data_IF_943412218429
#
_entry.id   IF_943412218429
#
_cell.length_a   1.000
_cell.length_b   1.000
_cell.length_c   1.000
_cell.angle_alpha   90.00
_cell.angle_beta   90.00
_cell.angle_gamma   90.00
#
_symmetry.space_group_name_H-M   'P 1'
#
loop_
_entity.id
_entity.type
_entity.pdbx_description
1 polymer ?
#
# COMPACT_ATOMS: atom_id res chain seq x y z
N UNK A 1 -20.95 30.88 86.05
CA UNK A 1 -21.30 30.43 84.87
C UNK A 1 -21.10 31.72 83.77
N UNK A 2 -19.38 30.82 83.23
CA UNK A 2 -18.67 31.29 81.99
C UNK A 2 -19.10 32.09 80.81
N UNK A 3 -19.18 33.35 80.40
CA UNK A 3 -19.46 33.90 79.13
C UNK A 3 -18.44 33.61 78.62
N UNK A 4 -18.36 32.99 77.32
CA UNK A 4 -17.99 32.36 76.03
C UNK A 4 -18.29 33.48 74.75
N UNK A 5 -18.15 34.50 74.57
CA UNK A 5 -17.68 34.88 73.49
C UNK A 5 -18.12 34.00 71.99
N UNK A 6 -19.04 34.65 71.22
CA UNK A 6 -19.78 34.49 70.38
C UNK A 6 -19.19 35.60 69.69
N UNK A 7 -18.79 35.87 68.21
CA UNK A 7 -18.53 37.00 67.15
C UNK A 7 -17.74 37.65 67.40
N UNK A 8 -16.60 37.76 66.25
CA UNK A 8 -15.55 38.47 65.70
C UNK A 8 -14.74 37.83 64.84
N UNK A 9 -15.35 37.97 64.04
CA UNK A 9 -14.03 37.36 62.55
C UNK A 9 -13.32 38.32 62.63
N UNK A 10 -11.95 37.84 63.13
CA UNK A 10 -10.74 38.62 62.80
C UNK A 10 -10.34 39.45 61.81
N UNK A 11 -9.99 41.03 61.67
CA UNK A 11 -9.71 41.77 60.49
C UNK A 11 -9.10 41.04 59.63
N UNK A 12 -8.03 40.88 59.94
CA UNK A 12 -7.36 39.60 59.24
C UNK A 12 -7.59 37.99 59.10
N UNK A 13 -9.01 37.70 59.05
CA UNK A 13 -9.25 35.86 58.28
C UNK A 13 -10.24 37.11 57.42
N UNK A 14 -11.14 37.82 57.71
CA UNK A 14 -11.46 38.68 56.28
C UNK A 14 -10.89 38.98 55.61
N UNK A 15 -9.53 39.65 55.56
CA UNK A 15 -8.54 39.96 54.63
C UNK A 15 -8.01 38.35 53.49
N UNK A 16 -7.54 37.64 54.65
CA UNK A 16 -7.68 36.29 54.08
C UNK A 16 -8.09 35.49 53.18
N UNK A 17 -9.60 35.33 53.81
CA UNK A 17 -10.88 35.05 53.30
C UNK A 17 -10.82 35.74 51.72
N UNK A 18 -10.49 37.33 51.39
CA UNK A 18 -11.28 38.12 50.20
C UNK A 18 -9.70 37.68 49.41
N UNK A 19 -8.32 37.68 49.87
CA UNK A 19 -7.61 37.49 49.45
C UNK A 19 -7.84 36.07 48.45
N UNK A 20 -8.06 34.92 49.14
CA UNK A 20 -8.10 33.79 48.43
C UNK A 20 -9.34 33.42 47.88
N UNK A 21 -10.14 34.37 47.73
CA UNK A 21 -11.84 34.65 47.13
C UNK A 21 -11.51 35.23 45.89
N UNK A 22 -10.30 36.20 45.99
CA UNK A 22 -10.00 37.19 44.59
C UNK A 22 -9.42 35.79 43.55
N UNK A 23 -7.88 34.92 44.74
CA UNK A 23 -7.57 34.25 44.00
C UNK A 23 -8.31 33.19 43.17
N UNK A 24 -8.94 32.49 43.73
CA UNK A 24 -9.80 31.50 43.02
C UNK A 24 -10.45 31.57 42.12
N UNK A 25 -11.63 33.54 42.23
CA UNK A 25 -12.27 33.46 40.89
C UNK A 25 -11.21 34.24 39.53
N UNK A 26 -9.82 34.71 40.16
CA UNK A 26 -9.13 34.95 38.69
C UNK A 26 -8.23 33.35 38.41
N UNK A 27 -8.66 31.86 39.07
CA UNK A 27 -8.20 31.00 38.60
C UNK A 27 -9.20 30.41 37.77
N UNK A 28 -9.97 30.93 38.21
CA UNK A 28 -11.49 30.53 37.37
C UNK A 28 -11.37 30.93 36.25
N UNK A 29 -11.38 32.37 36.07
CA UNK A 29 -11.85 32.90 34.81
C UNK A 29 -10.39 32.57 34.17
N UNK A 30 -9.07 32.05 34.46
CA UNK A 30 -8.28 31.66 33.17
C UNK A 30 -8.73 30.06 32.99
N UNK A 31 -9.29 29.28 33.64
CA UNK A 31 -9.59 28.15 33.64
C UNK A 31 -10.66 28.07 32.26
N UNK A 32 -11.72 28.75 32.74
CA UNK A 32 -12.87 29.32 31.28
C UNK A 32 -11.68 30.09 30.16
N UNK A 33 -11.19 30.26 30.39
CA UNK A 33 -10.56 30.75 28.44
C UNK A 33 -9.93 29.46 28.58
N UNK A 34 -8.83 29.13 28.94
CA UNK A 34 -8.30 27.63 28.94
C UNK A 34 -9.23 26.93 27.81
N UNK A 35 -10.10 26.18 29.03
CA UNK A 35 -11.08 25.53 28.16
C UNK A 35 -11.91 25.70 26.89
N UNK A 36 -12.71 27.29 26.57
CA UNK A 36 -13.03 27.65 25.84
C UNK A 36 -11.87 27.72 24.84
N UNK A 37 -10.80 27.63 24.50
CA UNK A 37 -9.69 27.89 23.34
C UNK A 37 -9.74 26.38 23.53
N UNK A 38 -9.30 25.55 24.45
CA UNK A 38 -9.17 24.05 23.91
C UNK A 38 -10.34 23.49 23.56
N UNK A 39 -11.43 23.97 23.63
CA UNK A 39 -12.92 23.45 22.88
C UNK A 39 -13.03 24.06 21.27
N UNK A 40 -12.52 24.66 21.08
CA UNK A 40 -12.56 25.65 19.81
C UNK A 40 -11.35 24.63 18.82
N UNK A 41 -10.50 24.47 19.90
CA UNK A 41 -9.13 23.49 18.63
C UNK A 41 -9.91 22.37 18.39
N UNK A 42 -10.18 21.50 19.64
CA UNK A 42 -10.72 20.30 19.08
C UNK A 42 -11.56 20.24 18.31
N UNK A 43 -12.72 20.96 17.77
CA UNK A 43 -13.53 21.09 17.16
C UNK A 43 -13.31 21.50 15.91
N UNK A 44 -12.01 22.73 15.83
CA UNK A 44 -11.20 22.95 14.29
C UNK A 44 -10.38 21.84 13.86
N UNK A 45 -9.82 20.60 15.01
CA UNK A 45 -9.44 18.97 14.85
C UNK A 45 -10.14 18.33 14.06
N UNK A 46 -11.39 17.82 14.48
CA UNK A 46 -12.56 17.06 14.06
C UNK A 46 -12.97 17.37 12.44
N UNK A 47 -13.17 18.79 12.51
CA UNK A 47 -13.42 19.13 10.53
C UNK A 47 -12.39 18.84 9.71
N UNK A 48 -11.08 19.66 10.75
CA UNK A 48 -9.77 18.75 9.90
C UNK A 48 -9.64 17.55 9.35
N UNK A 49 -10.37 16.51 10.38
CA UNK A 49 -9.36 15.09 10.37
C UNK A 49 -10.98 14.78 9.25
N UNK A 50 -12.31 15.20 9.17
CA UNK A 50 -13.21 14.84 8.67
C UNK A 50 -12.86 14.88 6.90
N UNK A 51 -12.49 16.51 6.50
CA UNK A 51 -12.00 16.71 5.59
C UNK A 51 -10.77 15.95 4.83
N UNK A 52 -10.05 15.61 5.50
CA UNK A 52 -8.75 14.73 5.41
C UNK A 52 -8.99 13.69 4.66
N UNK A 53 -10.04 12.86 5.52
CA UNK A 53 -11.07 11.82 5.20
C UNK A 53 -11.95 11.27 4.31
N UNK A 54 -12.27 12.45 4.04
CA UNK A 54 -13.29 12.80 2.74
C UNK A 54 -12.39 12.92 1.61
N UNK A 55 -11.41 13.95 1.65
CA UNK A 55 -10.49 14.11 0.33
C UNK A 55 -9.82 12.59 0.32
N UNK A 56 -9.46 11.58 0.85
CA UNK A 56 -8.87 10.35 1.00
C UNK A 56 -9.93 9.31 0.23
N UNK A 57 -11.24 9.74 0.71
CA UNK A 57 -12.07 9.17 -0.26
C UNK A 57 -12.79 9.34 -1.42
N UNK A 58 -11.98 10.71 -1.95
CA UNK A 58 -12.43 11.36 -3.01
C UNK A 58 -11.25 10.61 -3.54
N UNK A 59 -10.22 10.38 -3.53
CA UNK A 59 -8.65 9.94 -4.03
C UNK A 59 -8.81 8.42 -4.46
N UNK A 60 -9.22 7.79 -3.49
CA UNK A 60 -10.06 6.09 -3.53
C UNK A 60 -11.07 6.48 -4.54
N UNK A 61 -12.44 7.15 -5.05
CA UNK A 61 -12.48 6.92 -5.76
C UNK A 61 -12.21 7.31 -7.16
N UNK A 62 -11.56 8.16 -7.04
CA UNK A 62 -10.38 8.13 -8.38
C UNK A 62 -9.78 7.42 -9.41
N UNK A 63 -9.43 6.19 -8.44
CA UNK A 63 -8.86 5.18 -8.75
C UNK A 63 -9.29 4.19 -9.06
N UNK A 64 -10.82 4.14 -8.69
CA UNK A 64 -11.66 3.09 -8.60
C UNK A 64 -12.00 2.61 -10.20
N UNK A 65 -12.25 3.34 -11.60
CA UNK A 65 -12.52 3.11 -12.34
C UNK A 65 -11.16 2.55 -13.07
N UNK A 66 -10.24 3.41 -13.12
CA UNK A 66 -8.89 2.75 -13.33
C UNK A 66 -7.79 3.09 -12.59
N UNK A 67 -6.90 2.43 -12.06
CA UNK A 67 -5.42 2.37 -11.36
C UNK A 67 -4.27 3.03 -12.18
N UNK A 68 -4.38 2.66 -13.14
CA UNK A 68 -3.04 3.31 -13.85
C UNK A 68 -3.43 4.85 -14.46
N UNK A 69 -4.41 5.59 -14.27
CA UNK A 69 -4.28 6.42 -14.37
C UNK A 69 -3.64 7.44 -13.22
N UNK A 70 -3.46 6.90 -12.30
CA UNK A 70 -2.64 7.48 -11.07
C UNK A 70 -3.25 8.99 -10.63
N UNK A 71 -2.37 9.05 -9.63
CA UNK A 71 -2.84 10.64 -8.60
C UNK A 71 -1.98 11.80 -8.79
N UNK A 72 -1.36 11.64 -10.32
CA UNK A 72 -0.62 13.20 -10.38
C UNK A 72 -1.48 14.32 -10.50
N UNK A 73 -2.76 14.12 -10.78
CA UNK A 73 -3.58 15.35 -10.45
C UNK A 73 -4.50 15.63 -9.26
N UNK A 74 -3.66 15.30 -8.28
CA UNK A 74 -3.52 15.27 -6.71
C UNK A 74 -2.36 15.89 -6.29
N UNK A 75 -1.33 15.60 -7.01
CA UNK A 75 -0.17 15.54 -6.41
C UNK A 75 0.68 17.10 -5.86
N UNK A 76 0.54 17.52 -5.21
CA UNK A 76 1.28 19.27 -4.61
C UNK A 76 -0.04 20.15 -4.80
N UNK A 77 -1.48 19.69 -4.96
CA UNK A 77 -2.52 20.80 -4.98
C UNK A 77 -3.05 20.99 -4.06
N UNK A 78 -3.12 22.20 -3.69
CA UNK A 78 -3.81 22.88 -2.50
C UNK A 78 -5.10 23.51 -3.02
N UNK A 79 -6.15 23.26 -2.15
CA UNK A 79 -7.43 23.88 -2.16
C UNK A 79 -7.65 24.46 -0.90
N UNK A 80 -8.93 25.13 -0.84
CA UNK A 80 -9.57 25.63 0.21
C UNK A 80 -11.64 25.02 -0.10
N UNK A 81 -11.97 24.49 1.21
CA UNK A 81 -13.10 23.53 1.10
C UNK A 81 -13.88 24.94 1.10
N UNK A 82 -15.38 24.93 0.11
CA UNK A 82 -16.22 26.38 0.30
C UNK A 82 -17.10 26.19 1.08
N UNK A 83 -17.48 24.65 1.93
CA UNK A 83 -18.11 24.67 3.50
C UNK A 83 -16.96 25.70 4.39
N UNK A 84 -15.98 25.27 4.53
CA UNK A 84 -15.04 25.79 5.06
C UNK A 84 -13.98 26.57 4.92
N UNK A 85 -13.81 27.33 4.59
CA UNK A 85 -12.98 28.64 3.75
C UNK A 85 -12.07 28.61 4.54
N UNK A 86 -11.82 28.31 6.25
CA UNK A 86 -10.79 28.77 6.94
C UNK A 86 -9.61 27.73 7.02
N UNK A 87 -10.05 26.43 6.20
CA UNK A 87 -9.18 25.11 6.52
C UNK A 87 -8.61 25.11 4.74
N UNK A 88 -7.61 25.26 4.64
CA UNK A 88 -6.31 24.45 3.59
C UNK A 88 -6.27 23.54 3.72
N UNK A 89 -6.43 22.62 2.32
CA UNK A 89 -5.83 21.27 2.17
C UNK A 89 -5.06 21.13 1.26
N UNK A 90 -4.09 20.64 1.19
CA UNK A 90 -2.59 19.74 0.63
C UNK A 90 -2.49 18.27 0.71
N UNK A 91 -2.72 18.02 -1.19
CA UNK A 91 -2.85 17.05 -1.18
C UNK A 91 -1.27 16.96 -1.71
N UNK A 92 -0.72 15.11 -1.65
CA UNK A 92 0.65 14.85 -1.72
C UNK A 92 -0.08 13.07 -2.43
N UNK A 93 0.96 12.98 -3.69
CA UNK A 93 0.01 11.55 -3.90
C UNK A 93 1.37 11.16 -4.82
N UNK A 94 2.13 9.61 -4.49
CA UNK A 94 3.05 9.38 -5.19
C UNK A 94 3.20 8.12 -5.52
N UNK A 95 3.16 7.26 -5.95
CA UNK A 95 4.42 5.70 -6.31
C UNK A 95 5.26 5.47 -5.09
N UNK A 96 4.66 4.12 -4.59
CA UNK A 96 5.23 3.68 -3.11
C UNK A 96 5.97 2.43 -3.53
N UNK A 97 6.92 1.85 -3.95
CA UNK A 97 7.17 0.65 -4.20
C UNK A 97 7.40 -0.14 -2.57
N UNK A 98 7.21 -1.31 -2.97
CA UNK A 98 6.56 -2.52 -1.95
C UNK A 98 7.15 -3.41 -1.48
N UNK A 99 8.09 -3.82 -0.70
CA UNK A 99 8.94 -4.77 -0.99
C UNK A 99 8.00 -6.27 -0.25
N UNK A 100 8.13 -6.93 -1.32
CA UNK A 100 7.15 -8.49 -0.83
C UNK A 100 8.52 -9.56 -0.68
N UNK A 101 8.24 -10.38 0.52
CA UNK A 101 6.84 -10.37 1.26
C UNK A 101 7.11 -8.89 2.44
N UNK A 102 8.36 -8.63 2.60
CA UNK A 102 8.31 -7.31 3.54
C UNK A 102 10.11 -6.74 3.36
N UNK A 103 9.94 -5.46 3.97
CA UNK A 103 10.84 -4.64 3.80
C UNK A 103 12.32 -5.53 4.36
N UNK A 104 12.52 -5.99 5.30
CA UNK A 104 13.56 -6.64 6.35
C UNK A 104 13.89 -7.41 5.58
N UNK A 105 13.07 -8.51 5.01
CA UNK A 105 13.55 -9.73 4.51
C UNK A 105 14.39 -9.33 2.91
N UNK A 106 13.36 -8.61 2.27
CA UNK A 106 14.70 -8.09 1.10
C UNK A 106 15.08 -7.06 0.87
N UNK A 107 15.63 -6.51 2.20
CA UNK A 107 16.87 -6.04 1.90
C UNK A 107 18.31 -6.91 2.06
N UNK A 108 18.19 -8.11 2.38
CA UNK A 108 18.87 -8.94 2.03
C UNK A 108 19.27 -9.34 0.56
N UNK A 109 18.72 -8.74 -0.38
CA UNK A 109 19.05 -8.90 -1.85
C UNK A 109 19.34 -8.13 -2.45
N UNK A 110 20.55 -7.69 -3.71
CA UNK A 110 21.12 -6.82 -4.16
C UNK A 110 19.74 -6.20 -4.97
N UNK A 111 19.65 -4.85 -5.28
CA UNK A 111 18.91 -4.03 -5.69
C UNK A 111 19.07 -4.14 -7.76
N UNK A 112 19.43 -4.34 -7.97
CA UNK A 112 19.97 -5.26 -9.17
C UNK A 112 20.91 -6.59 -9.39
N UNK A 113 20.11 -7.51 -10.12
CA UNK A 113 20.90 -8.72 -9.83
C UNK A 113 21.40 -9.20 -11.01
N UNK A 114 22.68 -9.82 -11.63
CA UNK A 114 23.27 -10.79 -12.18
C UNK A 114 22.90 -12.03 -12.04
N UNK A 115 22.20 -13.03 -13.00
CA UNK A 115 21.75 -14.31 -12.90
C UNK A 115 23.18 -15.31 -12.52
N UNK A 116 22.95 -16.37 -11.29
CA UNK A 116 22.15 -16.44 -10.49
C UNK A 116 21.65 -15.97 -9.21
N UNK A 117 22.27 -14.96 -9.02
CA UNK A 117 21.96 -14.12 -7.57
C UNK A 117 20.33 -13.81 -7.69
N UNK A 118 19.48 -13.81 -6.99
CA UNK A 118 18.21 -13.74 -6.94
C UNK A 118 18.28 -11.91 -6.58
N UNK A 119 17.19 -11.34 -6.89
CA UNK A 119 16.90 -9.95 -6.92
C UNK A 119 15.93 -9.73 -5.80
N UNK A 120 16.15 -8.41 -5.43
CA UNK A 120 15.09 -8.06 -4.53
C UNK A 120 13.73 -7.72 -5.60
N UNK A 121 12.92 -8.22 -4.53
CA UNK A 121 11.67 -8.43 -4.99
C UNK A 121 10.53 -7.45 -4.36
N UNK A 122 10.87 -6.33 -5.50
CA UNK A 122 10.01 -4.85 -5.31
C UNK A 122 8.40 -4.59 -6.01
N UNK A 123 7.52 -4.72 -5.46
CA UNK A 123 6.46 -4.46 -6.39
C UNK A 123 6.25 -2.54 -6.58
N UNK A 124 6.54 -2.14 -7.33
CA UNK A 124 7.08 -0.49 -7.95
C UNK A 124 5.96 0.16 -7.91
N UNK A 125 4.73 -0.47 -8.76
CA UNK A 125 3.53 0.07 -9.52
C UNK A 125 2.11 -0.40 -8.85
N UNK A 126 2.66 -0.90 -7.65
CA UNK A 126 1.03 -1.84 -7.25
C UNK A 126 0.65 -1.10 -5.83
N UNK A 127 1.31 0.59 -5.09
CA UNK A 127 0.30 1.08 -4.61
C UNK A 127 0.81 2.65 -5.01
N UNK A 128 -0.07 3.75 -4.57
CA UNK A 128 0.34 4.96 -4.25
C UNK A 128 -0.20 5.42 -2.50
N UNK A 129 1.29 5.95 -2.49
CA UNK A 129 1.38 7.19 -1.15
C UNK A 129 0.25 8.00 -0.97
N UNK A 130 -0.55 8.20 -0.63
CA UNK A 130 -1.30 9.61 -0.59
C UNK A 130 -1.13 10.43 1.00
N UNK A 131 -0.95 11.62 0.97
CA UNK A 131 -0.77 12.54 2.33
C UNK A 131 -2.00 13.33 2.04
N UNK A 132 -2.65 13.39 2.84
CA UNK A 132 -3.74 15.06 3.20
C UNK A 132 -3.17 15.66 4.40
N UNK A 133 -2.76 16.90 4.21
CA UNK A 133 -2.53 17.78 4.86
C UNK A 133 -3.87 18.43 5.11
N UNK A 134 -4.56 18.94 6.12
CA UNK A 134 -5.57 19.99 6.59
C UNK A 134 -5.10 21.28 7.30
N UNK A 135 -5.24 22.03 6.81
CA UNK A 135 -4.57 22.93 7.95
C UNK A 135 -5.34 23.84 8.01
N UNK A 136 -5.76 24.23 9.31
CA UNK A 136 -6.26 25.74 9.47
C UNK A 136 -5.95 27.52 10.12
N UNK A 137 -4.25 26.96 9.95
CA UNK A 137 -3.24 28.45 10.80
C UNK A 137 -2.09 27.96 10.16
N UNK A 138 -1.39 29.09 9.89
CA UNK A 138 0.18 28.73 9.55
C UNK A 138 0.94 27.86 10.47
N UNK A 139 0.53 27.81 12.04
CA UNK A 139 1.21 27.00 12.59
C UNK A 139 1.49 25.53 12.63
N UNK A 140 2.38 24.58 12.94
CA UNK A 140 2.94 23.48 12.80
C UNK A 140 1.66 22.72 13.35
N UNK A 141 1.01 23.04 15.15
CA UNK A 141 0.23 22.20 15.29
C UNK A 141 -0.85 22.19 15.19
N UNK A 142 -1.46 23.13 13.75
CA UNK A 142 -2.89 23.67 13.89
C UNK A 142 -2.94 22.64 12.20
N UNK A 143 -2.29 21.61 12.40
CA UNK A 143 -3.03 21.02 11.14
C UNK A 143 -2.98 19.19 11.23
N UNK A 144 -4.08 18.73 10.90
CA UNK A 144 -4.08 16.92 10.65
C UNK A 144 -3.38 16.48 9.32
N UNK A 145 -2.64 15.43 9.54
CA UNK A 145 -1.73 14.63 8.81
C UNK A 145 -2.31 13.42 8.29
N UNK A 146 -2.58 12.83 7.60
CA UNK A 146 -3.52 11.46 7.11
C UNK A 146 -2.79 11.14 6.03
N UNK A 147 -2.05 9.64 6.23
CA UNK A 147 -1.33 9.11 5.58
C UNK A 147 -1.97 7.69 5.52
N UNK A 148 -1.98 7.30 4.06
CA UNK A 148 -2.66 6.07 3.71
C UNK A 148 -2.11 5.44 2.24
N UNK A 149 -1.86 3.72 2.19
CA UNK A 149 -1.71 3.40 1.25
C UNK A 149 -2.44 2.78 -0.01
N UNK A 150 -3.11 3.53 -1.26
CA UNK A 150 -3.78 3.17 -2.06
C UNK A 150 -3.19 2.24 -2.84
N UNK A 151 -3.67 0.96 -2.70
CA UNK A 151 -3.53 -0.11 -4.21
C UNK A 151 -5.39 -0.11 -4.21
N UNK A 152 -4.91 -0.49 -5.86
CA UNK A 152 -6.56 -1.11 -6.41
C UNK A 152 -6.91 -2.23 -5.93
N UNK A 153 -8.46 -2.15 -5.55
CA UNK A 153 -9.06 -3.25 -4.94
C UNK A 153 -9.95 -4.32 -5.97
N UNK A 154 -10.40 -3.75 -7.12
CA UNK A 154 -11.12 -4.83 -7.99
C UNK A 154 -10.62 -5.59 -8.68
N UNK A 155 -11.49 -6.96 -8.72
CA UNK A 155 -10.98 -7.94 -10.17
C UNK A 155 -11.22 -7.83 -10.60
N UNK A 156 -10.09 -7.03 -11.83
CA UNK A 156 -10.26 -6.94 -13.40
C UNK A 156 -10.12 -8.38 -13.90
N UNK A 157 -10.67 -8.38 -14.90
CA UNK A 157 -10.48 -9.31 -16.35
C UNK A 157 -9.54 -9.31 -16.54
N UNK A 158 -8.56 -9.97 -16.64
CA UNK A 158 -6.91 -9.97 -17.03
C UNK A 158 -6.53 -11.41 -18.15
N UNK A 159 -5.50 -11.10 -18.63
CA UNK A 159 -5.55 -12.38 -19.44
C UNK A 159 -3.97 -12.59 -19.37
N UNK A 160 -2.90 -13.63 -19.27
CA UNK A 160 -1.97 -13.84 -19.04
C UNK A 160 -1.56 -14.72 -20.54
N UNK A 161 -0.13 -14.22 -20.69
CA UNK A 161 0.63 -14.39 -22.16
C UNK A 161 1.65 -15.31 -21.62
N UNK A 162 2.03 -15.98 -22.87
CA UNK A 162 3.67 -16.52 -22.51
C UNK A 162 4.25 -16.32 -23.89
N UNK A 163 5.85 -15.90 -23.74
CA UNK A 163 6.77 -15.78 -25.15
C UNK A 163 7.65 -16.62 -24.69
N UNK A 164 8.61 -17.19 -25.30
CA UNK A 164 8.59 -17.10 -27.38
C UNK A 164 7.39 -17.92 -27.39
N UNK A 165 6.72 -18.23 -28.50
CA UNK A 165 5.59 -19.53 -29.10
C UNK A 165 6.11 -20.03 -29.62
N UNK A 166 5.40 -21.54 -29.52
CA UNK A 166 6.03 -22.63 -30.24
C UNK A 166 7.35 -23.04 -30.14
N UNK A 167 7.84 -23.63 -28.91
CA UNK A 167 9.04 -24.50 -29.39
C UNK A 167 9.31 -25.62 -29.49
N UNK A 168 10.46 -25.96 -30.15
CA UNK A 168 10.68 -27.50 -30.21
C UNK A 168 12.28 -27.20 -29.64
N UNK A 169 12.05 -28.39 -29.00
CA UNK A 169 13.63 -28.70 -28.35
C UNK A 169 14.13 -29.47 -28.42
N UNK A 170 15.33 -30.19 -28.48
CA UNK A 170 16.15 -31.35 -28.63
C UNK A 170 16.25 -32.08 -27.34
N UNK A 171 16.52 -33.18 -27.20
CA UNK A 171 16.75 -34.10 -26.10
C UNK A 171 17.77 -33.08 -25.01
N UNK A 172 17.63 -32.74 -24.30
CA UNK A 172 18.05 -32.33 -23.45
C UNK A 172 18.54 -30.67 -22.83
N UNK A 173 17.68 -30.30 -24.14
CA UNK A 173 17.52 -28.89 -24.56
C UNK A 173 16.37 -28.13 -23.61
N UNK A 174 17.03 -26.91 -23.88
CA UNK A 174 16.51 -26.14 -22.77
C UNK A 174 15.63 -24.72 -23.43
N UNK A 175 14.82 -24.12 -22.69
CA UNK A 175 14.43 -22.46 -23.75
C UNK A 175 13.66 -22.00 -22.50
N UNK A 176 14.12 -20.35 -22.48
CA UNK A 176 13.44 -20.02 -21.65
C UNK A 176 12.06 -19.07 -22.16
N UNK A 177 10.99 -18.95 -20.92
CA UNK A 177 9.83 -18.48 -21.08
C UNK A 177 9.58 -16.86 -19.98
N UNK A 178 8.98 -16.22 -20.76
CA UNK A 178 8.94 -14.96 -19.84
C UNK A 178 7.35 -14.80 -20.30
N UNK A 179 6.80 -14.57 -18.37
CA UNK A 179 5.26 -14.36 -18.86
C UNK A 179 4.59 -12.84 -18.07
N UNK A 180 3.61 -12.43 -19.11
CA UNK A 180 3.10 -11.37 -18.92
C UNK A 180 1.52 -10.71 -18.74
N UNK A 181 1.21 -10.20 -17.92
CA UNK A 181 -0.25 -10.20 -18.04
C UNK A 181 -1.00 -8.67 -18.50
N UNK A 182 -2.18 -8.60 -18.58
CA UNK A 182 -2.78 -7.76 -19.07
C UNK A 182 -4.00 -7.17 -18.96
N UNK A 183 -4.39 -6.33 -18.49
CA UNK A 183 -6.08 -6.30 -18.05
C UNK A 183 -7.19 -6.60 -19.13
N UNK A 184 -7.94 -6.05 -19.21
CA UNK A 184 -9.47 -6.30 -20.08
C UNK A 184 -9.48 -4.66 -20.77
N UNK A 185 -8.61 -3.45 -20.24
CA UNK A 185 -8.03 -2.57 -21.18
C UNK A 185 -6.83 -2.35 -22.33
N UNK A 186 -6.24 -3.85 -21.85
CA UNK A 186 -5.00 -4.41 -22.96
C UNK A 186 -4.16 -3.48 -21.96
N UNK A 187 -3.82 -2.64 -20.61
CA UNK A 187 -2.72 -2.38 -20.06
C UNK A 187 -1.90 -3.05 -19.01
N UNK A 188 -0.91 -3.34 -19.34
CA UNK A 188 0.11 -4.43 -18.78
C UNK A 188 -0.21 -3.96 -16.53
N UNK A 189 -0.49 -5.51 -16.49
CA UNK A 189 -0.53 -5.29 -15.02
C UNK A 189 0.70 -5.73 -14.35
N UNK A 190 1.98 -4.92 -13.82
CA UNK A 190 3.25 -4.76 -13.39
C UNK A 190 2.67 -5.30 -12.38
N UNK A 191 4.48 -6.00 -11.32
CA UNK A 191 4.17 -6.51 -10.21
C UNK A 191 2.99 -8.01 -9.90
N UNK A 192 2.66 -8.78 -11.20
CA UNK A 192 1.97 -9.65 -11.03
C UNK A 192 3.11 -10.92 -10.69
N UNK A 193 3.11 -11.98 -9.75
CA UNK A 193 3.94 -12.73 -9.59
C UNK A 193 3.24 -14.34 -10.23
N UNK A 194 4.03 -14.47 -10.93
CA UNK A 194 3.85 -15.80 -11.66
C UNK A 194 4.09 -17.44 -11.01
N UNK A 195 3.21 -18.03 -10.96
CA UNK A 195 3.69 -19.59 -11.17
C UNK A 195 4.02 -20.31 -12.02
N UNK A 196 5.14 -21.21 -12.61
CA UNK A 196 5.24 -22.16 -13.84
C UNK A 196 5.23 -23.52 -13.41
N UNK A 197 4.27 -24.18 -14.08
CA UNK A 197 3.69 -25.80 -14.48
C UNK A 197 4.49 -26.16 -15.70
N UNK A 198 4.14 -27.84 -15.78
CA UNK A 198 4.20 -28.13 -16.89
C UNK A 198 2.96 -29.29 -16.88
N UNK A 199 2.03 -28.85 -18.13
CA UNK A 199 1.05 -29.80 -18.26
C UNK A 199 1.09 -31.08 -19.14
N UNK A 200 1.31 -31.86 -18.85
CA UNK A 200 2.25 -32.92 -20.24
C UNK A 200 0.72 -33.34 -21.13
N UNK A 201 0.89 -33.94 -22.67
CA UNK A 201 -0.04 -34.52 -23.46
C UNK A 201 0.58 -35.69 -23.58
N UNK A 202 1.47 -35.81 -24.43
CA UNK A 202 2.29 -37.20 -24.92
C UNK A 202 3.81 -37.01 -24.71
N UNK A 203 4.38 -35.77 -24.48
CA UNK A 203 5.75 -35.80 -23.50
C UNK A 203 5.25 -34.97 -22.38
N UNK A 204 6.77 -35.05 -21.89
CA UNK A 204 7.09 -34.07 -20.27
C UNK A 204 7.91 -33.50 -20.36
N UNK A 205 8.88 -32.20 -20.05
CA UNK A 205 10.01 -32.05 -19.01
C UNK A 205 9.88 -31.51 -17.58
N UNK A 206 10.79 -30.52 -17.55
CA UNK A 206 11.04 -30.24 -16.46
C UNK A 206 10.87 -28.52 -16.04
N UNK A 207 10.07 -27.71 -15.06
CA UNK A 207 11.13 -26.28 -15.03
C UNK A 207 12.17 -26.40 -13.96
N UNK A 208 13.21 -25.62 -14.98
CA UNK A 208 14.46 -26.33 -13.95
C UNK A 208 14.73 -24.70 -13.08
N UNK A 209 14.50 -23.69 -13.54
CA UNK A 209 14.73 -22.04 -13.19
C UNK A 209 13.71 -21.47 -13.00
N UNK A 210 13.18 -20.77 -12.17
CA UNK A 210 12.00 -19.69 -12.23
C UNK A 210 12.56 -18.47 -11.54
N UNK A 211 12.72 -17.44 -12.09
CA UNK A 211 12.83 -16.14 -11.09
C UNK A 211 11.76 -15.67 -10.29
N UNK A 212 12.34 -14.98 -9.67
CA UNK A 212 11.91 -14.46 -7.78
C UNK A 212 10.67 -13.91 -7.93
N UNK A 213 10.02 -13.25 -9.01
CA UNK A 213 8.96 -12.49 -9.66
C UNK A 213 8.40 -13.43 -10.45
N UNK A 214 8.64 -14.70 -10.47
CA UNK A 214 8.02 -15.36 -11.80
C UNK A 214 7.78 -14.79 -12.66
N UNK A 215 8.10 -13.59 -13.47
CA UNK A 215 7.97 -13.60 -14.87
C UNK A 215 8.85 -14.68 -16.05
N UNK A 216 9.86 -15.27 -15.29
CA UNK A 216 10.59 -16.07 -16.38
C UNK A 216 10.70 -16.86 -15.77
N UNK A 217 11.24 -17.93 -16.98
CA UNK A 217 11.03 -19.58 -16.40
C UNK A 217 11.84 -20.31 -17.59
N UNK A 218 12.53 -21.02 -17.18
CA UNK A 218 13.62 -21.99 -18.22
C UNK A 218 13.14 -23.48 -17.72
N UNK A 219 12.36 -24.10 -18.97
CA UNK A 219 12.09 -25.17 -19.20
C UNK A 219 13.31 -25.91 -19.92
N UNK A 220 13.62 -27.12 -19.28
CA UNK A 220 14.29 -28.81 -19.85
C UNK A 220 13.75 -29.73 -20.17
N UNK A 221 14.27 -30.02 -21.85
CA UNK A 221 13.69 -31.25 -22.05
C UNK A 221 14.10 -32.52 -21.55
N UNK A 222 14.05 -32.49 -20.32
CA UNK A 222 14.29 -33.92 -19.12
C UNK A 222 13.22 -34.22 -18.51
N UNK A 223 13.09 -35.42 -17.50
CA UNK A 223 12.48 -35.30 -15.95
C UNK A 223 13.40 -35.96 -14.95
N UNK A 224 13.45 -35.73 -13.96
CA UNK A 224 13.77 -36.77 -12.90
C UNK A 224 13.30 -37.62 -12.45
N UNK A 225 13.28 -39.44 -13.04
CA UNK A 225 12.69 -40.10 -12.30
C UNK A 225 12.63 -40.20 -11.06
N UNK A 226 11.91 -41.63 -10.31
CA UNK A 226 11.88 -41.07 -8.66
C UNK A 226 13.11 -42.05 -8.23
N UNK A 227 14.07 -42.08 -9.42
CA UNK A 227 15.48 -43.29 -8.44
C UNK A 227 16.05 -42.05 -9.19
N UNK A 228 16.60 -40.71 -9.27
CA UNK A 228 17.29 -39.65 -9.54
C UNK A 228 18.01 -39.56 -10.78
N UNK A 229 18.04 -40.54 -11.48
CA UNK A 229 17.96 -40.60 -13.15
C UNK A 229 16.93 -39.75 -13.89
N UNK A 230 17.65 -39.22 -15.18
CA UNK A 230 17.08 -38.38 -16.09
C UNK A 230 16.82 -39.15 -17.22
N UNK A 231 15.55 -38.60 -17.48
CA UNK A 231 14.56 -39.58 -18.55
C UNK A 231 14.60 -38.34 -19.58
N UNK A 232 14.52 -38.79 -21.01
CA UNK A 232 13.72 -37.98 -22.08
C UNK A 232 12.62 -38.65 -22.00
N UNK A 233 11.11 -37.73 -22.23
CA UNK A 233 9.98 -37.95 -22.68
C UNK A 233 9.34 -37.57 -23.76
N UNK A 234 9.77 -37.93 -25.30
CA UNK A 234 9.21 -36.76 -26.80
C UNK A 234 7.88 -37.24 -26.15
N UNK A 235 7.62 -35.67 -27.30
CA UNK A 235 6.16 -35.55 -27.31
C UNK A 235 5.51 -34.42 -26.84
N UNK A 236 4.47 -33.78 -26.91
CA UNK A 236 4.03 -32.37 -26.75
C UNK A 236 3.69 -32.18 -25.14
N UNK A 237 3.89 -31.21 -24.90
CA UNK A 237 3.65 -30.65 -23.07
C UNK A 237 3.38 -29.38 -23.67
N UNK A 238 2.32 -28.50 -22.43
CA UNK A 238 1.79 -27.08 -22.23
C UNK A 238 2.80 -26.69 -21.19
N UNK A 239 4.31 -25.66 -21.16
CA UNK A 239 4.56 -24.74 -20.10
C UNK A 239 3.45 -23.96 -20.04
N UNK A 240 2.74 -23.73 -18.65
CA UNK A 240 1.92 -23.06 -18.31
C UNK A 240 2.30 -21.83 -17.04
N UNK A 241 2.08 -20.78 -17.29
CA UNK A 241 2.43 -19.77 -16.19
C UNK A 241 0.71 -19.31 -15.45
N UNK A 242 0.66 -19.22 -14.51
CA UNK A 242 -0.34 -19.04 -13.57
C UNK A 242 -0.29 -17.39 -12.96
N UNK A 243 -1.11 -16.69 -13.13
CA UNK A 243 -0.96 -15.25 -12.55
C UNK A 243 -2.40 -15.36 -11.28
N UNK A 244 -2.03 -14.77 -10.06
CA UNK A 244 -2.88 -14.43 -9.47
C UNK A 244 -2.84 -13.48 -8.97
N UNK A 245 -3.78 -12.78 -9.02
CA UNK A 245 -4.24 -11.31 -9.06
C UNK A 245 -5.39 -11.04 -8.37
N UNK A 246 -5.62 -10.66 -7.19
CA UNK A 246 -6.95 -10.13 -5.90
C UNK A 246 -7.77 -11.24 -5.73
N UNK A 247 -7.61 -12.53 -6.23
CA UNK A 247 -8.29 -13.54 -5.55
C UNK A 247 -8.62 -14.00 -7.32
N UNK A 248 -8.34 -13.68 -8.18
CA UNK A 248 -8.24 -14.74 -9.47
C UNK A 248 -7.35 -15.25 -10.01
N UNK A 249 -7.79 -16.24 -10.51
CA UNK A 249 -6.18 -17.15 -11.05
C UNK A 249 -6.60 -17.07 -12.78
N UNK A 250 -6.06 -16.74 -13.14
CA UNK A 250 -5.80 -16.69 -14.65
C UNK A 250 -4.48 -17.30 -15.36
N UNK A 251 -4.47 -18.29 -16.16
CA UNK A 251 -3.17 -19.02 -16.60
C UNK A 251 -3.13 -18.66 -18.44
N UNK A 252 -1.84 -18.58 -18.56
CA UNK A 252 -1.14 -18.67 -20.25
C UNK A 252 -0.73 -20.00 -20.12
N UNK A 253 -0.67 -20.35 -21.39
CA UNK A 253 0.15 -21.38 -21.82
C UNK A 253 0.66 -21.57 -23.45
N UNK A 254 2.14 -22.34 -23.45
CA UNK A 254 2.89 -22.33 -25.12
C UNK A 254 2.29 -23.95 -24.80
N UNK A 255 2.70 -24.23 -25.93
CA UNK A 255 2.98 -25.89 -26.47
C UNK A 255 4.68 -26.07 -27.09
N UNK A 256 5.10 -26.40 -26.27
CA UNK A 256 6.66 -27.16 -26.19
C UNK A 256 6.40 -28.65 -27.22
N UNK A 257 7.39 -28.68 -28.31
CA UNK A 257 7.32 -30.63 -28.94
C UNK A 257 8.96 -30.62 -28.24
N UNK A 258 9.11 -31.91 -27.57
CA UNK A 258 10.21 -32.24 -27.65
C UNK A 258 10.55 -33.56 -28.32
N UNK A 259 11.74 -32.88 -28.85
CA UNK A 259 12.18 -34.15 -29.81
C UNK A 259 12.88 -35.51 -28.73
#
# INVERSE_FOLDING_TARGET
MTSRNRSGFSLTEAVIACFLLANALLMAVWLFDASLQSLGDSEQRQVAALLADNTMDEMRNFLAPDFSVGLDSYNGVTRRDPLHPGFTITTRAELHPLASPCTTLEEAYPATASYPTPERKVLEESAWQAEVTVAWSDRASDRVVVNSLLGDWRKPDFTVTVEPGGVTLPPEGTADFQASARDGAGHKLPDLVFTWYVAPYDGIGSIANVSRDGQRATYQNHVRTYGGEFEIVPGKCEVRARGYYRGQVVQGGIVVENQ
#
